data_IF_398189013495
#
_entry.id   IF_398189013495
#
_cell.length_a   1.000
_cell.length_b   1.000
_cell.length_c   1.000
_cell.angle_alpha   90.00
_cell.angle_beta   90.00
_cell.angle_gamma   90.00
#
_symmetry.space_group_name_H-M   'P 1'
#
loop_
_entity.id
_entity.type
_entity.pdbx_description
1 polymer ?
#
# COMPACT_ATOMS: atom_id res chain seq x y z
N UNK A 1 11.47 -12.96 -35.28
CA UNK A 1 11.00 -11.54 -35.95
C UNK A 1 11.22 -10.97 -37.41
N UNK A 2 10.35 -11.59 -37.66
CA UNK A 2 10.84 -11.39 -39.20
C UNK A 2 9.52 -10.78 -39.98
N UNK A 3 8.72 -9.84 -39.84
CA UNK A 3 8.19 -8.49 -40.75
C UNK A 3 8.18 -7.26 -40.24
N UNK A 4 9.05 -6.43 -40.92
CA UNK A 4 9.10 -4.80 -40.84
C UNK A 4 8.20 -4.22 -41.41
N UNK A 5 6.58 -4.66 -41.43
CA UNK A 5 5.42 -3.98 -41.85
C UNK A 5 4.86 -2.78 -40.29
N UNK A 6 5.01 -1.82 -40.61
CA UNK A 6 4.79 -0.54 -39.85
C UNK A 6 3.52 -0.01 -40.27
N UNK A 7 2.83 -1.56 -39.03
CA UNK A 7 1.02 -1.59 -38.56
C UNK A 7 0.78 -1.73 -37.56
N UNK A 8 1.12 -0.64 -36.38
CA UNK A 8 0.86 -0.51 -34.99
C UNK A 8 0.87 0.74 -35.07
N UNK A 9 -0.38 1.21 -34.11
CA UNK A 9 -0.52 2.65 -33.56
C UNK A 9 0.24 3.47 -32.33
N UNK A 10 1.25 2.57 -32.09
CA UNK A 10 2.16 2.47 -30.57
C UNK A 10 3.01 1.85 -31.39
N UNK A 11 4.12 2.67 -32.56
CA UNK A 11 4.88 2.31 -32.30
C UNK A 11 6.13 2.15 -31.06
N UNK A 12 6.30 0.90 -30.18
CA UNK A 12 7.01 0.54 -29.58
C UNK A 12 8.95 0.34 -30.02
N UNK A 13 9.60 0.81 -29.18
CA UNK A 13 11.22 0.54 -30.31
C UNK A 13 11.65 -0.38 -30.41
N UNK A 14 11.06 -1.63 -30.35
CA UNK A 14 11.70 -3.02 -30.18
C UNK A 14 12.56 -2.72 -29.50
N UNK A 15 12.94 -2.21 -28.38
CA UNK A 15 14.05 -2.78 -27.71
C UNK A 15 14.12 -3.74 -26.51
N UNK A 16 12.70 -3.96 -25.60
CA UNK A 16 12.04 -4.50 -24.78
C UNK A 16 12.68 -5.82 -24.55
N UNK A 17 12.57 -6.62 -25.70
CA UNK A 17 13.33 -7.83 -25.32
C UNK A 17 14.83 -7.87 -25.40
N UNK A 18 15.90 -6.92 -26.25
CA UNK A 18 16.88 -6.84 -26.03
C UNK A 18 17.29 -6.29 -24.56
N UNK A 19 16.86 -5.44 -23.97
CA UNK A 19 17.11 -4.84 -22.93
C UNK A 19 16.29 -6.19 -21.58
N UNK A 20 15.81 -7.07 -21.90
CA UNK A 20 15.38 -8.37 -21.02
C UNK A 20 16.42 -9.39 -21.42
N UNK A 21 16.81 -9.71 -22.42
CA UNK A 21 18.04 -10.68 -22.49
C UNK A 21 19.50 -10.10 -21.69
N UNK A 22 19.07 -8.57 -21.78
CA UNK A 22 21.15 -7.52 -21.28
C UNK A 22 21.01 -8.08 -19.60
N UNK A 23 19.53 -7.72 -19.65
CA UNK A 23 19.22 -8.21 -17.57
C UNK A 23 19.63 -9.21 -17.47
N UNK A 24 18.96 -10.73 -18.50
CA UNK A 24 19.27 -12.03 -17.75
C UNK A 24 20.22 -12.24 -17.98
N UNK A 25 21.28 -11.88 -19.14
CA UNK A 25 23.06 -12.63 -19.49
C UNK A 25 23.87 -11.35 -18.19
N UNK A 26 23.70 -10.19 -18.18
CA UNK A 26 24.45 -9.42 -16.79
C UNK A 26 23.90 -10.14 -15.32
N UNK A 27 22.90 -10.99 -15.22
CA UNK A 27 22.49 -11.74 -13.92
C UNK A 27 22.96 -13.39 -14.10
N UNK A 28 24.03 -13.59 -15.30
CA UNK A 28 24.37 -15.36 -15.51
C UNK A 28 23.16 -16.00 -15.76
N UNK A 29 22.04 -15.60 -16.67
CA UNK A 29 21.10 -16.33 -16.85
C UNK A 29 20.97 -16.39 -18.49
N UNK A 30 19.73 -17.34 -19.07
CA UNK A 30 18.92 -17.57 -20.24
C UNK A 30 17.87 -17.13 -19.92
N UNK A 31 17.53 -16.46 -21.20
CA UNK A 31 16.26 -16.33 -22.16
C UNK A 31 15.69 -16.91 -23.40
N UNK A 32 14.56 -16.94 -23.61
CA UNK A 32 14.06 -18.12 -24.53
C UNK A 32 12.41 -17.70 -24.92
N UNK A 33 11.94 -18.45 -26.13
CA UNK A 33 10.44 -18.13 -26.30
C UNK A 33 10.24 -19.24 -27.08
N UNK A 34 9.26 -19.98 -26.68
CA UNK A 34 8.18 -20.98 -27.38
C UNK A 34 7.44 -20.01 -27.62
N UNK A 35 6.74 -20.84 -29.49
CA UNK A 35 5.46 -20.03 -30.09
C UNK A 35 5.42 -20.58 -31.08
N UNK A 36 3.89 -20.98 -30.82
CA UNK A 36 2.94 -21.96 -32.10
C UNK A 36 1.92 -20.56 -32.25
N UNK A 37 1.99 -20.19 -33.75
CA UNK A 37 1.05 -19.68 -34.02
C UNK A 37 -0.17 -19.67 -34.05
N UNK A 38 -1.52 -19.22 -33.87
CA UNK A 38 -2.85 -19.06 -33.57
C UNK A 38 -3.20 -20.02 -31.86
N UNK A 39 -1.74 -20.50 -31.31
CA UNK A 39 -1.74 -21.05 -29.71
C UNK A 39 -1.33 -19.96 -28.75
N UNK A 40 -0.19 -19.61 -29.07
CA UNK A 40 0.15 -18.25 -27.85
C UNK A 40 1.48 -18.60 -28.35
N UNK A 41 2.29 -17.86 -27.00
CA UNK A 41 3.90 -17.20 -27.11
C UNK A 41 3.89 -17.78 -25.43
N UNK A 42 5.06 -18.40 -24.97
CA UNK A 42 5.92 -18.24 -23.86
C UNK A 42 6.95 -17.74 -23.75
N UNK A 43 7.11 -16.89 -23.30
CA UNK A 43 8.84 -16.11 -22.75
C UNK A 43 9.31 -16.84 -21.76
N UNK A 44 10.18 -17.44 -21.57
CA UNK A 44 10.87 -17.87 -19.78
C UNK A 44 12.34 -17.26 -20.33
N UNK A 45 12.77 -16.84 -18.66
CA UNK A 45 13.72 -16.93 -18.38
C UNK A 45 14.44 -17.80 -17.12
N UNK A 46 15.44 -17.66 -17.15
CA UNK A 46 16.37 -18.75 -15.84
C UNK A 46 17.57 -17.75 -15.65
N UNK A 47 17.37 -17.52 -14.38
CA UNK A 47 18.70 -16.50 -13.69
C UNK A 47 19.02 -17.21 -12.33
N UNK A 48 20.67 -17.76 -12.02
CA UNK A 48 21.48 -18.50 -10.93
C UNK A 48 21.49 -17.31 -9.89
N UNK A 49 20.43 -18.31 -8.80
CA UNK A 49 20.16 -17.33 -7.25
C UNK A 49 20.84 -17.97 -6.77
N UNK A 50 21.86 -17.47 -6.02
CA UNK A 50 22.06 -17.97 -4.32
C UNK A 50 21.05 -18.02 -3.39
N UNK A 51 20.67 -19.36 -2.74
CA UNK A 51 19.31 -19.24 -1.77
C UNK A 51 20.26 -19.02 -0.39
N UNK A 52 19.99 -17.40 0.14
CA UNK A 52 20.53 -17.40 1.45
C UNK A 52 19.56 -18.07 2.78
N UNK A 53 19.93 -19.08 2.80
CA UNK A 53 19.35 -20.23 3.87
C UNK A 53 18.17 -20.23 3.50
N UNK A 54 17.52 -21.49 3.33
CA UNK A 54 16.09 -22.22 3.46
C UNK A 54 15.81 -21.59 4.64
N UNK A 55 14.65 -20.54 4.71
CA UNK A 55 14.14 -20.02 5.71
C UNK A 55 13.10 -21.63 6.24
N UNK A 56 13.87 -21.99 6.89
CA UNK A 56 13.15 -22.82 8.11
C UNK A 56 12.46 -21.62 8.85
N UNK A 57 11.71 -21.08 8.08
CA UNK A 57 10.14 -20.71 8.72
C UNK A 57 9.94 -22.75 9.12
N UNK A 58 10.61 -23.04 10.35
CA UNK A 58 10.27 -24.25 10.65
C UNK A 58 8.83 -23.91 11.09
N UNK A 59 8.05 -24.73 9.62
CA UNK A 59 6.79 -24.63 10.00
C UNK A 59 5.88 -24.97 11.30
N UNK A 60 6.11 -23.98 12.29
CA UNK A 60 4.79 -23.74 13.21
C UNK A 60 3.34 -23.29 13.09
N UNK A 61 2.76 -24.28 12.80
CA UNK A 61 1.25 -24.30 13.05
C UNK A 61 0.44 -24.43 11.86
N UNK A 62 -0.46 -25.11 11.27
CA UNK A 62 -1.35 -25.41 10.21
C UNK A 62 -1.88 -24.53 9.69
N UNK A 63 -1.24 -23.59 8.52
CA UNK A 63 -1.72 -22.69 8.10
C UNK A 63 -3.26 -22.55 8.11
N UNK A 64 -3.93 -21.32 8.94
CA UNK A 64 -5.69 -21.55 9.31
C UNK A 64 -6.45 -21.80 8.34
N UNK A 65 -5.81 -21.63 6.50
CA UNK A 65 -6.81 -21.56 5.68
C UNK A 65 -6.19 -23.44 5.09
N UNK A 66 -5.61 -24.08 5.14
CA UNK A 66 -5.45 -25.58 4.60
C UNK A 66 -6.44 -26.56 4.95
N UNK A 67 -6.77 -27.60 3.71
CA UNK A 67 -7.92 -28.29 3.82
C UNK A 67 -9.14 -27.64 3.81
N UNK A 68 -9.46 -25.87 3.58
CA UNK A 68 -10.82 -25.85 3.22
C UNK A 68 -10.89 -25.42 1.72
N UNK A 69 -12.39 -25.65 1.39
CA UNK A 69 -12.93 -25.79 0.45
C UNK A 69 -13.06 -24.20 -0.42
N UNK A 70 -12.78 -23.88 -1.69
CA UNK A 70 -12.98 -22.79 -1.74
C UNK A 70 -13.50 -22.86 -3.56
N UNK A 71 -14.77 -21.89 -3.85
CA UNK A 71 -15.33 -22.19 -5.31
C UNK A 71 -15.19 -20.81 -5.56
N UNK A 72 -14.09 -21.10 -7.05
CA UNK A 72 -13.73 -19.96 -7.59
C UNK A 72 -14.86 -19.57 -8.83
N UNK A 73 -15.24 -18.59 -8.90
CA UNK A 73 -16.60 -18.35 -10.16
C UNK A 73 -15.56 -17.27 -10.75
N UNK A 74 -14.94 -17.40 -11.90
CA UNK A 74 -14.13 -16.51 -13.32
C UNK A 74 -14.21 -17.10 -14.65
N UNK A 75 -14.84 -15.87 -15.79
CA UNK A 75 -15.38 -16.15 -16.81
C UNK A 75 -13.95 -16.84 -17.55
N UNK A 76 -12.36 -16.37 -17.26
CA UNK A 76 -11.27 -16.10 -18.07
C UNK A 76 -10.87 -17.38 -17.56
N UNK A 77 -11.06 -18.46 -18.20
CA UNK A 77 -10.20 -19.54 -17.90
C UNK A 77 -8.59 -19.34 -17.95
N UNK A 78 -7.88 -18.22 -18.02
CA UNK A 78 -6.92 -18.54 -17.41
C UNK A 78 -6.20 -17.41 -16.53
N UNK A 79 -7.02 -16.96 -15.64
CA UNK A 79 -7.30 -16.04 -14.32
C UNK A 79 -7.58 -17.28 -13.31
N UNK A 80 -8.81 -17.67 -13.58
CA UNK A 80 -9.11 -19.40 -12.99
C UNK A 80 -8.27 -19.90 -12.83
N UNK A 81 -7.34 -20.61 -13.67
CA UNK A 81 -6.08 -21.70 -13.25
C UNK A 81 -4.87 -20.85 -12.48
N UNK A 82 -4.71 -19.27 -12.98
CA UNK A 82 -3.75 -19.18 -11.35
C UNK A 82 -4.06 -18.90 -10.68
N UNK A 83 -5.53 -18.62 -10.26
CA UNK A 83 -5.90 -18.66 -8.83
C UNK A 83 -6.50 -20.28 -8.30
N UNK A 84 -6.48 -20.84 -8.82
CA UNK A 84 -6.44 -22.89 -8.45
C UNK A 84 -5.04 -22.83 -8.21
N UNK A 85 -3.97 -22.58 -9.14
CA UNK A 85 -2.53 -22.74 -8.74
C UNK A 85 -1.82 -22.20 -7.44
N UNK A 86 -2.64 -21.06 -6.86
CA UNK A 86 -2.30 -20.53 -5.40
C UNK A 86 -3.39 -21.16 -4.65
N UNK A 87 -4.14 -21.33 -4.64
CA UNK A 87 -5.11 -22.33 -3.47
C UNK A 87 -4.36 -23.86 -3.25
N UNK A 88 -3.86 -24.29 -4.49
CA UNK A 88 -3.33 -25.81 -4.37
C UNK A 88 -1.90 -25.50 -3.83
N UNK A 89 -1.38 -24.65 -3.92
CA UNK A 89 -0.15 -24.60 -3.34
C UNK A 89 -0.23 -23.72 -2.05
N UNK A 90 -1.07 -23.27 -1.55
CA UNK A 90 -1.82 -22.96 0.09
C UNK A 90 -2.21 -24.13 0.53
N UNK A 91 -2.54 -25.72 -0.37
CA UNK A 91 -2.96 -26.84 0.52
C UNK A 91 -4.88 -26.08 0.72
N UNK A 92 -5.34 -25.69 -0.45
CA UNK A 92 -6.90 -25.76 -0.06
C UNK A 92 -7.49 -26.58 -1.47
N UNK A 93 -8.69 -27.30 -1.06
CA UNK A 93 -9.31 -28.13 -2.13
C UNK A 93 -10.39 -26.85 -3.02
N UNK A 94 -9.79 -26.26 -4.08
CA UNK A 94 -10.26 -25.33 -4.96
C UNK A 94 -11.51 -26.35 -5.92
N UNK A 95 -12.55 -25.54 -6.51
CA UNK A 95 -13.08 -25.96 -7.56
C UNK A 95 -13.45 -24.47 -8.36
N UNK A 96 -13.13 -24.51 -9.88
CA UNK A 96 -13.18 -23.52 -10.36
C UNK A 96 -14.43 -23.83 -11.45
N UNK A 97 -15.40 -22.34 -11.40
CA UNK A 97 -16.48 -22.40 -12.76
C UNK A 97 -16.54 -21.15 -13.69
N UNK A 98 -17.10 -21.28 -14.90
CA UNK A 98 -16.97 -20.49 -16.09
C UNK A 98 -18.08 -19.20 -15.84
N UNK A 99 -19.42 -19.26 -14.92
CA UNK A 99 -20.01 -18.93 -14.47
C UNK A 99 -20.81 -19.24 -13.52
N UNK A 100 -21.90 -18.05 -12.88
CA UNK A 100 -22.96 -17.80 -11.87
C UNK A 100 -24.05 -19.10 -11.96
N UNK A 101 -24.28 -19.48 -13.01
CA UNK A 101 -25.29 -20.74 -12.69
C UNK A 101 -24.41 -22.36 -12.84
N UNK A 102 -23.28 -22.26 -13.48
CA UNK A 102 -22.35 -23.39 -13.04
C UNK A 102 -21.90 -23.26 -11.29
N UNK A 103 -21.56 -21.92 -10.97
CA UNK A 103 -21.17 -22.14 -9.25
C UNK A 103 -22.26 -22.49 -8.56
N UNK A 104 -24.03 -22.27 -8.51
CA UNK A 104 -24.81 -22.56 -7.79
C UNK A 104 -25.26 -23.64 -7.88
N UNK A 105 -24.76 -24.46 -9.46
CA UNK A 105 -24.90 -25.71 -9.55
C UNK A 105 -24.11 -26.97 -8.37
N UNK A 106 -22.66 -26.14 -9.31
CA UNK A 106 -21.67 -26.96 -7.90
C UNK A 106 -22.19 -26.45 -6.27
N UNK A 107 -22.39 -25.41 -5.97
CA UNK A 107 -22.52 -25.70 -4.55
C UNK A 107 -23.90 -26.50 -4.29
N UNK A 108 -24.95 -26.69 -5.07
CA UNK A 108 -26.08 -27.20 -4.74
C UNK A 108 -25.43 -29.18 -4.63
N UNK A 109 -24.70 -29.06 -5.66
CA UNK A 109 -23.94 -30.39 -5.48
C UNK A 109 -23.09 -30.79 -4.23
N UNK A 110 -21.95 -29.73 -3.61
CA UNK A 110 -21.20 -30.19 -2.58
C UNK A 110 -22.34 -29.87 -1.34
N UNK A 111 -23.23 -29.36 -1.15
CA UNK A 111 -24.34 -29.24 -0.08
C UNK A 111 -24.90 -30.62 -0.35
N UNK A 112 -25.26 -30.95 -1.33
CA UNK A 112 -25.70 -32.43 -1.44
C UNK A 112 -25.08 -33.84 -0.88
N UNK A 113 -23.78 -33.48 -0.82
CA UNK A 113 -22.85 -34.80 -0.99
C UNK A 113 -22.10 -33.92 0.53
N UNK A 114 -22.61 -33.21 1.66
CA UNK A 114 -22.63 -32.94 2.82
C UNK A 114 -20.69 -32.14 2.62
N UNK A 115 -20.14 -31.22 1.98
CA UNK A 115 -18.91 -31.20 1.92
C UNK A 115 -19.44 -29.79 0.97
N UNK A 116 -20.12 -28.56 1.77
CA UNK A 116 -20.01 -27.52 1.80
C UNK A 116 -18.37 -26.79 1.40
N UNK A 117 -18.63 -25.28 0.35
CA UNK A 117 -17.63 -24.55 0.14
C UNK A 117 -17.63 -24.14 1.58
N UNK A 118 -16.23 -23.95 2.14
CA UNK A 118 -15.79 -22.67 3.39
C UNK A 118 -15.98 -21.18 2.41
N UNK A 119 -15.36 -21.07 1.47
CA UNK A 119 -15.53 -19.92 0.74
C UNK A 119 -15.62 -19.69 -0.99
N UNK A 120 -16.54 -18.53 -1.55
CA UNK A 120 -16.63 -18.26 -2.61
C UNK A 120 -16.11 -17.28 -3.15
N UNK A 121 -14.97 -17.78 -3.98
CA UNK A 121 -14.36 -16.20 -4.68
C UNK A 121 -15.18 -16.07 -6.22
N UNK A 122 -15.66 -14.85 -6.42
CA UNK A 122 -16.39 -14.86 -7.28
C UNK A 122 -15.69 -13.52 -7.99
N UNK A 123 -15.66 -13.44 -9.50
CA UNK A 123 -15.28 -12.22 -10.12
C UNK A 123 -17.02 -11.33 -10.10
N UNK A 124 -16.87 -9.96 -10.06
CA UNK A 124 -17.42 -9.31 -10.16
C UNK A 124 -17.51 -9.03 -12.00
N UNK A 125 -17.19 -8.70 -12.60
CA UNK A 125 -17.14 -8.39 -14.02
C UNK A 125 -16.97 -9.85 -15.13
N UNK A 126 -18.29 -10.58 -14.66
CA UNK A 126 -18.97 -11.97 -15.42
C UNK A 126 -20.20 -11.43 -16.53
N UNK A 127 -20.11 -12.28 -18.17
CA UNK A 127 -21.20 -12.22 -19.01
C UNK A 127 -22.22 -12.68 -18.26
N UNK A 128 -23.50 -11.91 -18.92
CA UNK A 128 -24.97 -12.47 -18.47
C UNK A 128 -25.52 -12.31 -16.59
N UNK A 129 -24.43 -12.80 -15.92
CA UNK A 129 -24.99 -12.83 -14.00
C UNK A 129 -23.57 -12.44 -13.28
N UNK A 130 -23.40 -11.60 -13.07
CA UNK A 130 -22.33 -10.97 -12.10
C UNK A 130 -22.04 -11.36 -10.84
N UNK A 131 -20.79 -10.96 -10.05
CA UNK A 131 -20.85 -11.66 -8.68
C UNK A 131 -21.95 -10.91 -7.79
N UNK A 132 -22.12 -9.95 -8.00
CA UNK A 132 -23.56 -10.00 -7.07
C UNK A 132 -25.09 -10.18 -7.65
N UNK A 133 -25.22 -10.83 -8.18
CA UNK A 133 -26.30 -11.63 -8.82
C UNK A 133 -25.82 -13.13 -8.09
N UNK A 134 -24.74 -13.64 -7.97
CA UNK A 134 -24.35 -14.45 -7.41
C UNK A 134 -24.56 -14.49 -5.59
N UNK A 135 -24.21 -13.60 -5.27
CA UNK A 135 -24.61 -13.13 -3.98
C UNK A 135 -26.17 -13.01 -3.12
N UNK A 136 -26.68 -12.51 -4.26
CA UNK A 136 -28.24 -12.36 -3.81
C UNK A 136 -29.25 -13.72 -3.82
N UNK A 137 -28.51 -14.66 -4.96
CA UNK A 137 -28.66 -15.81 -4.80
C UNK A 137 -28.40 -16.93 -3.36
N UNK A 138 -27.54 -16.25 -3.32
CA UNK A 138 -27.05 -17.08 -1.96
C UNK A 138 -26.84 -16.28 -0.33
N UNK A 139 -28.53 -15.26 -0.50
CA UNK A 139 -28.15 -14.76 0.28
C UNK A 139 -28.93 -15.75 2.05
N UNK A 140 -28.08 -15.71 2.84
CA UNK A 140 -28.22 -16.21 4.35
C UNK A 140 -27.74 -17.97 4.16
N UNK A 141 -26.63 -18.10 2.99
CA UNK A 141 -25.92 -19.05 3.22
C UNK A 141 -25.01 -19.27 4.08
N UNK A 142 -24.13 -19.31 4.68
CA UNK A 142 -23.06 -20.20 5.55
C UNK A 142 -22.14 -19.50 5.31
N UNK A 143 -21.62 -19.64 3.92
CA UNK A 143 -20.28 -19.62 3.06
C UNK A 143 -19.90 -18.60 2.86
N UNK A 144 -18.35 -18.69 3.38
CA UNK A 144 -17.85 -16.86 3.32
C UNK A 144 -17.89 -16.45 1.44
N UNK A 145 -17.77 -15.22 1.64
CA UNK A 145 -17.96 -14.65 -0.13
C UNK A 145 -17.01 -13.77 -0.06
N UNK A 146 -16.19 -13.71 -1.10
CA UNK A 146 -14.95 -12.75 -1.27
C UNK A 146 -15.54 -12.42 -2.56
N UNK A 147 -15.43 -10.87 -3.26
CA UNK A 147 -15.90 -9.87 -4.10
C UNK A 147 -14.64 -9.47 -5.15
N UNK A 148 -14.26 -10.23 -6.37
CA UNK A 148 -12.88 -9.86 -6.70
C UNK A 148 -13.68 -8.29 -7.80
N UNK A 149 -13.25 -7.06 -7.88
CA UNK A 149 -13.65 -6.03 -8.42
C UNK A 149 -12.86 -5.92 -9.48
N UNK A 150 -12.54 -5.43 -10.56
CA UNK A 150 -12.06 -4.60 -11.57
C UNK A 150 -12.03 -3.28 -11.35
N UNK A 151 -10.66 -1.99 -12.07
CA UNK A 151 -10.40 -0.94 -11.53
C UNK A 151 -11.89 -0.13 -11.87
N UNK A 152 -12.76 -0.12 -12.23
CA UNK A 152 -13.90 0.22 -12.00
C UNK A 152 -14.67 1.21 -10.44
N UNK A 153 -14.88 2.35 -10.95
CA UNK A 153 -15.08 3.38 -9.55
C UNK A 153 -16.52 2.96 -9.34
N UNK A 154 -16.52 1.71 -8.93
CA UNK A 154 -17.88 1.15 -8.15
C UNK A 154 -17.30 0.82 -7.08
N UNK A 155 -17.85 2.17 -5.50
CA UNK A 155 -17.87 1.76 -4.67
C UNK A 155 -19.08 1.13 -3.97
N UNK A 156 -18.76 0.29 -3.13
CA UNK A 156 -19.99 -0.09 -2.22
C UNK A 156 -19.82 0.25 -1.01
N UNK A 157 -21.05 0.74 -0.08
CA UNK A 157 -20.84 0.52 1.11
C UNK A 157 -21.16 -0.04 1.74
N UNK A 158 -20.47 -0.40 3.08
CA UNK A 158 -20.69 -0.97 3.75
C UNK A 158 -22.11 -2.12 3.84
N UNK A 159 -23.20 -1.07 3.76
CA UNK A 159 -24.54 -1.60 3.84
C UNK A 159 -25.11 -2.58 2.77
N UNK A 160 -24.78 -1.96 1.32
CA UNK A 160 -24.39 -3.17 0.36
C UNK A 160 -24.14 -3.99 0.70
N UNK A 161 -22.82 -4.54 1.02
CA UNK A 161 -22.51 -5.52 1.20
C UNK A 161 -22.51 -6.01 1.88
N UNK A 162 -23.27 -6.06 3.24
CA UNK A 162 -24.09 -6.51 4.44
C UNK A 162 -25.54 -7.20 3.75
N UNK A 163 -25.94 -6.45 2.72
CA UNK A 163 -27.20 -6.54 2.17
C UNK A 163 -27.12 -7.86 0.99
N UNK A 164 -26.35 -7.70 0.08
CA UNK A 164 -25.53 -9.15 -0.35
C UNK A 164 -25.37 -10.21 0.16
N UNK A 165 -24.49 -10.11 1.42
CA UNK A 165 -23.66 -11.51 2.35
C UNK A 165 -22.52 -11.65 1.99
N UNK A 166 -22.00 -10.22 1.44
CA UNK A 166 -20.49 -10.32 0.71
C UNK A 166 -19.38 -9.87 1.96
N UNK A 167 -18.69 -10.92 2.42
CA UNK A 167 -17.71 -10.61 3.95
C UNK A 167 -16.15 -9.65 3.62
N UNK A 168 -16.07 -9.82 2.46
CA UNK A 168 -14.71 -9.16 1.82
C UNK A 168 -14.78 -8.78 0.27
N UNK A 169 -13.95 -7.43 0.08
CA UNK A 169 -13.62 -7.17 -1.62
C UNK A 169 -11.71 -7.43 -1.73
N UNK A 170 -11.85 -8.03 -2.81
CA UNK A 170 -10.38 -7.61 -3.63
C UNK A 170 -10.46 -6.66 -4.81
N UNK A 171 -9.41 -6.09 -4.64
CA UNK A 171 -9.39 -5.24 -5.77
C UNK A 171 -8.41 -6.17 -6.93
N UNK A 172 -8.79 -6.09 -8.22
CA UNK A 172 -7.02 -6.35 -9.71
C UNK A 172 -6.36 -5.48 -9.60
N UNK A 173 -5.52 -5.87 -9.79
CA UNK A 173 -4.93 -7.12 -10.31
C UNK A 173 -4.75 -7.97 -8.64
N UNK A 174 -5.28 -9.02 -8.84
CA UNK A 174 -5.28 -10.18 -7.87
C UNK A 174 -3.55 -10.34 -7.41
N UNK A 175 -3.16 -9.79 -6.31
CA UNK A 175 -1.89 -9.97 -6.12
C UNK A 175 -1.74 -11.03 -5.06
N UNK A 176 -1.01 -11.97 -5.45
CA UNK A 176 -1.09 -12.99 -4.42
C UNK A 176 -0.95 -13.19 -3.30
N UNK A 177 -0.23 -12.68 -2.31
CA UNK A 177 0.09 -11.75 -1.18
C UNK A 177 -0.84 -11.67 -0.62
N UNK A 178 -1.60 -10.33 -0.90
CA UNK A 178 -3.02 -9.50 -0.24
C UNK A 178 -4.12 -10.84 -0.25
N UNK A 179 -4.60 -11.87 -1.87
CA UNK A 179 -5.59 -13.10 -1.51
C UNK A 179 -4.97 -14.03 -0.42
N UNK A 180 -3.74 -14.05 0.23
CA UNK A 180 -3.41 -15.15 1.12
C UNK A 180 -3.76 -14.69 2.72
N UNK A 181 -3.53 -13.30 2.71
CA UNK A 181 -3.78 -12.48 3.66
C UNK A 181 -5.09 -12.84 4.19
N UNK A 182 -6.32 -12.25 2.99
CA UNK A 182 -7.47 -11.92 3.13
C UNK A 182 -8.28 -13.44 3.17
N UNK A 183 -7.76 -14.50 2.85
CA UNK A 183 -8.08 -15.92 3.26
C UNK A 183 -7.45 -16.39 4.28
N UNK A 184 -6.81 -15.88 4.92
CA UNK A 184 -6.25 -15.99 6.34
C UNK A 184 -6.85 -15.25 7.50
N UNK A 185 -7.46 -14.21 7.00
CA UNK A 185 -8.71 -13.42 7.85
C UNK A 185 -9.67 -13.65 8.24
N UNK A 186 -10.53 -14.62 7.03
CA UNK A 186 -11.55 -15.02 6.88
C UNK A 186 -12.00 -16.14 8.31
N UNK A 187 -10.68 -16.70 7.95
CA UNK A 187 -10.47 -18.13 8.85
C UNK A 187 -9.98 -17.74 10.47
N UNK A 188 -9.21 -16.55 10.67
CA UNK A 188 -8.71 -16.85 11.84
C UNK A 188 -9.95 -15.81 12.81
N UNK A 189 -10.05 -16.59 13.36
CA UNK A 189 -11.16 -16.49 14.90
C UNK A 189 -11.11 -15.50 15.50
N UNK A 190 -10.31 -14.17 15.33
CA UNK A 190 -9.95 -12.70 16.14
C UNK A 190 -11.20 -12.11 15.82
N UNK A 191 -11.97 -12.23 16.66
CA UNK A 191 -13.67 -11.52 16.40
C UNK A 191 -13.37 -9.86 16.48
N UNK A 192 -12.40 -9.16 16.17
CA UNK A 192 -12.46 -8.08 15.93
C UNK A 192 -12.19 -7.59 14.42
N UNK A 193 -12.99 -6.36 13.92
CA UNK A 193 -13.32 -6.21 12.68
C UNK A 193 -14.02 -7.26 11.93
N UNK A 194 -15.45 -7.20 12.19
CA UNK A 194 -16.58 -8.16 10.90
C UNK A 194 -16.44 -7.08 9.96
N UNK A 195 -15.61 -5.92 9.47
CA UNK A 195 -15.84 -5.20 8.59
C UNK A 195 -14.41 -5.05 8.71
N UNK A 196 -13.08 -5.41 8.51
CA UNK A 196 -11.75 -4.77 7.42
C UNK A 196 -11.91 -5.00 6.22
N UNK A 197 -12.56 -4.22 5.90
CA UNK A 197 -11.62 -3.91 4.35
C UNK A 197 -10.57 -3.95 4.03
N UNK A 198 -10.44 -4.82 3.51
CA UNK A 198 -9.21 -4.72 2.67
C UNK A 198 -8.71 -3.83 1.95
N UNK A 199 -10.04 -2.74 1.83
CA UNK A 199 -9.94 -1.38 1.22
C UNK A 199 -9.18 -0.21 2.41
N UNK A 200 -8.41 0.03 2.26
CA UNK A 200 -8.20 1.06 3.46
C UNK A 200 -9.66 1.73 3.06
N UNK A 201 -9.81 2.24 4.56
CA UNK A 201 -10.92 2.87 4.91
C UNK A 201 -12.36 2.32 5.24
N UNK A 202 -12.61 2.35 6.44
CA UNK A 202 -14.18 2.58 6.78
C UNK A 202 -14.22 3.69 8.16
N UNK A 203 -14.63 5.02 8.45
CA UNK A 203 -14.05 5.99 9.03
C UNK A 203 -15.21 5.56 10.71
N UNK A 204 -15.33 6.32 11.28
CA UNK A 204 -16.09 6.50 13.17
C UNK A 204 -15.42 5.77 13.68
N UNK A 205 -14.64 6.09 14.68
CA UNK A 205 -14.13 6.17 15.71
C UNK A 205 -13.79 7.63 15.95
N UNK A 206 -14.46 8.76 16.23
CA UNK A 206 -14.42 10.58 15.96
C UNK A 206 -13.76 10.49 17.48
N UNK A 207 -12.30 10.65 17.92
CA UNK A 207 -12.08 11.91 18.27
C UNK A 207 -11.21 12.99 17.27
N UNK A 208 -12.23 13.76 17.41
CA UNK A 208 -11.54 15.23 16.39
C UNK A 208 -10.93 15.84 16.93
N UNK A 209 -9.58 15.33 16.13
CA UNK A 209 -8.75 16.76 15.47
C UNK A 209 -8.88 16.60 14.06
N UNK A 210 -10.18 17.28 13.43
CA UNK A 210 -9.82 17.61 12.15
C UNK A 210 -9.03 18.55 11.67
N UNK A 211 -7.39 17.60 10.85
CA UNK A 211 -6.43 18.78 10.79
C UNK A 211 -6.79 19.69 9.78
N UNK A 212 -7.10 21.14 9.93
CA UNK A 212 -7.42 21.27 8.46
C UNK A 212 -6.90 21.02 7.17
N UNK A 213 -7.76 21.29 6.05
CA UNK A 213 -7.11 20.42 5.19
C UNK A 213 -5.73 21.05 4.76
N UNK A 214 -5.07 20.26 4.48
CA UNK A 214 -3.45 20.01 4.74
C UNK A 214 -3.16 20.07 3.29
N UNK A 215 -1.78 21.12 2.93
CA UNK A 215 -2.01 21.66 1.61
C UNK A 215 -0.29 21.06 1.14
N UNK A 216 -0.25 19.74 0.46
CA UNK A 216 1.23 19.34 0.27
C UNK A 216 1.60 19.87 -1.12
N UNK A 217 2.73 20.08 -1.29
CA UNK A 217 3.36 20.42 -2.48
C UNK A 217 3.97 19.06 -3.14
N UNK A 218 4.08 18.55 -3.82
CA UNK A 218 5.08 17.43 -4.65
C UNK A 218 5.67 17.46 -5.49
N UNK A 219 6.93 17.47 -5.20
CA UNK A 219 7.71 17.63 -6.51
C UNK A 219 8.60 16.32 -7.04
N UNK A 220 8.23 15.79 -8.40
CA UNK A 220 8.55 14.56 -8.61
C UNK A 220 8.66 14.53 -10.25
N UNK A 221 9.41 14.21 -10.88
CA UNK A 221 9.81 14.40 -12.68
C UNK A 221 9.20 12.92 -13.07
N UNK A 222 9.25 11.90 -12.78
CA UNK A 222 8.58 10.61 -12.70
C UNK A 222 6.77 10.67 -13.06
N UNK A 223 5.68 10.80 -13.98
CA UNK A 223 5.10 10.45 -13.65
C UNK A 223 4.10 9.43 -12.98
N UNK A 224 4.96 8.53 -13.16
CA UNK A 224 4.21 7.11 -12.63
C UNK A 224 4.08 7.33 -11.04
N UNK A 225 5.18 7.98 -10.03
CA UNK A 225 5.35 8.31 -9.01
C UNK A 225 4.66 9.67 -8.21
N UNK A 226 4.59 10.51 -9.69
CA UNK A 226 4.04 11.26 -9.22
C UNK A 226 2.22 11.38 -8.92
N UNK A 227 1.97 10.20 -9.72
CA UNK A 227 0.54 9.48 -9.59
C UNK A 227 0.12 8.82 -8.89
N UNK A 228 1.15 8.35 -8.30
CA UNK A 228 1.05 7.59 -7.53
C UNK A 228 1.17 8.10 -5.87
N UNK A 229 2.06 9.02 -5.65
CA UNK A 229 1.90 9.93 -4.49
C UNK A 229 0.89 10.75 -4.39
N UNK A 230 0.77 11.64 -5.32
CA UNK A 230 -0.54 12.12 -5.51
C UNK A 230 -2.23 11.51 -4.68
N UNK A 231 -1.72 10.51 -5.17
CA UNK A 231 -3.33 9.32 -4.59
C UNK A 231 -3.12 9.24 -3.10
N UNK A 232 -2.13 8.90 -3.23
CA UNK A 232 -1.69 8.54 -1.94
C UNK A 232 -1.74 9.90 -0.56
N UNK A 233 -1.44 10.93 -0.80
CA UNK A 233 -1.70 12.06 -0.41
C UNK A 233 -3.42 12.15 -0.15
N UNK A 234 -4.28 12.11 -1.61
CA UNK A 234 -5.49 12.55 -1.61
C UNK A 234 -6.42 11.47 -0.75
N UNK A 235 -5.76 10.16 -0.62
CA UNK A 235 -6.37 8.72 0.12
C UNK A 235 -6.10 9.02 1.65
N UNK A 236 -5.14 10.04 1.83
CA UNK A 236 -5.00 10.90 3.35
C UNK A 236 -5.60 12.22 4.01
N UNK A 237 -6.63 12.34 3.26
CA UNK A 237 -7.15 13.67 2.90
C UNK A 237 -6.60 15.11 2.54
N UNK A 238 -5.29 15.14 2.08
CA UNK A 238 -4.74 16.17 2.08
C UNK A 238 -5.01 16.66 0.51
N UNK A 239 -5.00 17.80 0.18
CA UNK A 239 -4.98 18.12 -0.75
C UNK A 239 -3.23 18.31 -1.55
N UNK A 240 -3.25 18.17 -2.46
CA UNK A 240 -1.76 17.86 -3.37
C UNK A 240 -1.88 18.66 -4.83
N UNK A 241 -0.89 19.77 -4.61
CA UNK A 241 -0.44 20.09 -5.47
C UNK A 241 0.70 19.92 -6.49
N UNK A 242 1.38 19.54 -7.54
CA UNK A 242 2.55 19.01 -8.31
C UNK A 242 3.17 19.54 -8.74
N UNK A 243 4.38 19.49 -9.16
CA UNK A 243 5.47 19.53 -9.85
C UNK A 243 6.15 18.72 -10.18
N UNK A 244 7.01 19.16 -11.55
CA UNK A 244 7.35 17.94 -12.19
C UNK A 244 8.84 18.88 -12.41
N UNK A 245 9.74 19.56 -11.72
CA UNK A 245 11.12 19.75 -11.56
C UNK A 245 11.06 20.68 -10.38
N UNK A 246 12.24 21.14 -9.85
CA UNK A 246 12.84 21.64 -8.74
C UNK A 246 12.62 23.42 -8.78
N UNK A 247 12.52 23.66 -10.04
CA UNK A 247 12.20 24.82 -10.41
C UNK A 247 10.53 25.76 -10.37
N UNK A 248 9.46 24.26 -10.87
CA UNK A 248 8.06 24.36 -10.66
C UNK A 248 7.93 24.31 -9.38
N UNK A 249 9.01 23.61 -8.50
CA UNK A 249 8.36 23.84 -7.17
C UNK A 249 9.39 24.67 -6.27
N UNK A 250 9.87 25.74 -6.59
CA UNK A 250 10.66 26.54 -5.80
C UNK A 250 9.41 28.15 -6.33
N UNK A 251 8.59 28.15 -7.47
CA UNK A 251 7.95 28.82 -8.01
C UNK A 251 6.49 28.71 -7.27
N UNK A 252 5.87 27.36 -7.20
CA UNK A 252 5.02 26.80 -6.68
C UNK A 252 4.63 28.02 -5.20
N UNK A 253 5.73 27.26 -4.35
CA UNK A 253 6.02 28.21 -2.89
C UNK A 253 6.02 29.61 -3.11
N UNK A 254 6.40 30.29 -4.08
CA UNK A 254 5.97 31.82 -3.56
C UNK A 254 4.47 31.85 -4.06
N UNK A 255 3.92 31.35 -4.81
CA UNK A 255 2.46 31.81 -4.73
C UNK A 255 0.87 30.79 -3.99
N UNK A 256 1.72 30.03 -3.34
CA UNK A 256 1.08 29.08 -2.53
C UNK A 256 1.34 28.84 -1.32
N UNK A 257 0.76 28.74 -0.17
CA UNK A 257 1.28 28.21 0.83
C UNK A 257 0.74 26.40 1.26
N UNK A 258 1.94 26.14 1.54
CA UNK A 258 1.92 24.38 1.66
C UNK A 258 2.33 24.93 3.40
N UNK A 259 1.64 23.35 3.80
CA UNK A 259 2.25 22.81 5.38
C UNK A 259 2.99 21.97 5.39
N UNK A 260 3.58 20.98 3.74
CA UNK A 260 4.83 20.30 3.83
C UNK A 260 5.31 20.41 2.41
N UNK A 261 6.25 19.97 2.03
CA UNK A 261 6.58 19.61 0.79
C UNK A 261 7.39 18.17 0.73
N UNK A 262 6.67 17.26 -0.26
CA UNK A 262 7.57 15.87 -0.49
C UNK A 262 8.60 16.80 -2.17
N UNK A 263 9.77 16.54 -1.44
CA UNK A 263 10.93 16.49 -2.75
C UNK A 263 11.35 15.75 -2.97
N UNK A 264 11.62 15.28 -4.47
CA UNK A 264 12.67 14.53 -4.96
C UNK A 264 14.10 14.60 -4.76
N UNK A 265 14.78 14.48 -4.68
CA UNK A 265 16.22 14.59 -4.62
C UNK A 265 16.92 14.76 -6.15
N UNK A 266 16.56 13.51 -7.11
CA UNK A 266 16.87 13.68 -8.12
C UNK A 266 15.84 14.29 -8.99
N UNK A 267 16.05 15.52 -10.10
CA UNK A 267 15.16 15.92 -10.91
C UNK A 267 15.61 16.82 -11.95
N UNK A 268 15.07 16.98 -13.22
CA UNK A 268 16.16 17.63 -13.90
C UNK A 268 15.80 18.69 -14.20
N UNK A 269 16.28 19.99 -14.60
CA UNK A 269 16.90 21.26 -14.77
C UNK A 269 16.98 21.76 -13.38
N UNK A 270 16.85 21.58 -12.30
CA UNK A 270 17.02 21.69 -10.85
C UNK A 270 16.87 20.74 -10.05
N UNK A 271 17.66 20.56 -9.34
CA UNK A 271 17.75 18.98 -8.50
C UNK A 271 16.99 19.64 -6.87
N UNK A 272 16.37 18.51 -6.44
CA UNK A 272 16.11 18.84 -5.31
C UNK A 272 16.72 19.43 -4.10
N UNK A 273 18.08 18.96 -3.88
CA UNK A 273 19.29 19.21 -3.12
C UNK A 273 18.83 21.14 -3.30
N UNK A 274 18.99 21.22 -4.81
CA UNK A 274 19.52 23.03 -4.99
C UNK A 274 17.98 23.58 -4.89
N UNK A 275 16.94 23.29 -5.18
CA UNK A 275 15.85 23.49 -5.01
C UNK A 275 15.54 23.86 -3.45
N UNK A 276 15.70 23.33 -2.39
CA UNK A 276 15.79 23.48 -1.09
C UNK A 276 16.38 24.33 -0.33
N UNK A 277 17.59 24.44 -1.12
CA UNK A 277 18.66 25.95 -0.72
C UNK A 277 17.55 26.97 -0.98
N UNK A 278 17.08 27.31 -2.43
CA UNK A 278 16.55 28.15 -2.68
C UNK A 278 15.40 28.55 -1.70
N UNK A 279 14.39 27.25 -1.49
CA UNK A 279 13.10 27.42 -0.76
C UNK A 279 13.70 28.14 0.98
N UNK A 280 14.84 27.43 1.43
CA UNK A 280 15.69 28.21 2.79
C UNK A 280 15.95 29.65 2.41
N UNK A 281 16.55 30.10 1.30
CA UNK A 281 16.83 31.33 1.05
C UNK A 281 15.41 32.52 1.18
N UNK A 282 14.14 31.79 0.48
CA UNK A 282 12.68 32.54 0.53
C UNK A 282 12.57 32.61 1.62
N UNK A 283 12.73 31.51 2.27
CA UNK A 283 12.35 31.80 4.26
C UNK A 283 13.32 32.92 4.72
N UNK A 284 14.37 32.12 4.90
CA UNK A 284 14.83 33.59 5.22
C UNK A 284 14.89 35.08 4.99
N UNK A 285 15.00 35.28 3.78
CA UNK A 285 14.50 36.25 3.22
C UNK A 285 13.09 36.69 3.53
N UNK A 286 11.92 36.63 4.47
CA UNK A 286 11.05 36.47 4.74
C UNK A 286 9.83 36.72 3.99
N UNK A 287 10.70 36.14 3.14
CA UNK A 287 9.25 36.00 1.66
C UNK A 287 8.10 34.94 1.60
N UNK A 288 8.49 33.82 2.05
CA UNK A 288 7.32 33.09 2.92
C UNK A 288 6.85 33.21 4.39
N UNK A 289 6.04 32.61 4.60
CA UNK A 289 5.31 33.27 6.03
C UNK A 289 5.87 32.57 7.42
N UNK A 290 6.49 31.46 7.21
CA UNK A 290 7.78 30.54 8.19
C UNK A 290 8.47 29.31 7.51
N UNK A 291 8.97 28.76 7.62
CA UNK A 291 9.20 27.38 7.80
C UNK A 291 8.69 26.03 7.27
N UNK A 292 8.96 25.44 6.02
CA UNK A 292 7.84 24.64 5.67
C UNK A 292 8.54 23.59 5.46
N UNK A 293 7.98 22.32 6.54
CA UNK A 293 9.12 21.32 6.45
C UNK A 293 8.76 20.59 4.96
N UNK A 294 10.33 20.23 4.58
CA UNK A 294 10.58 19.57 3.27
C UNK A 294 10.92 17.93 4.19
N UNK A 295 10.15 17.22 3.40
CA UNK A 295 10.86 15.39 3.34
C UNK A 295 11.34 14.87 1.89
N UNK A 296 12.38 14.73 1.87
CA UNK A 296 13.18 14.11 0.73
C UNK A 296 12.57 12.81 0.58
N UNK A 297 12.27 12.51 -0.79
CA UNK A 297 12.04 11.26 -1.59
C UNK A 297 13.59 10.71 -2.04
N UNK A 298 14.19 10.03 -1.80
CA UNK A 298 15.34 9.36 -2.30
C UNK A 298 15.29 7.44 -2.51
N UNK A 299 16.60 7.89 -3.81
CA UNK A 299 16.36 6.59 -4.74
C UNK A 299 17.49 5.56 -3.53
N UNK A 300 18.07 5.93 -2.37
CA UNK A 300 19.06 5.12 -1.85
C UNK A 300 18.92 5.49 0.03
N UNK A 301 19.15 4.44 0.55
CA UNK A 301 18.88 4.20 1.93
C UNK A 301 20.57 4.66 2.41
N UNK A 302 21.35 4.54 1.71
CA UNK A 302 22.75 4.61 2.14
C UNK A 302 23.30 5.45 3.10
N UNK A 303 23.92 5.04 4.37
CA UNK A 303 24.22 6.29 4.92
C UNK A 303 25.34 7.45 3.77
N UNK A 304 25.05 8.23 3.66
CA UNK A 304 25.43 9.23 2.69
C UNK A 304 24.14 10.24 2.06
N UNK A 305 23.55 9.69 1.71
CA UNK A 305 22.62 10.97 1.18
C UNK A 305 21.34 11.36 2.47
N UNK A 306 21.21 10.81 3.78
CA UNK A 306 20.66 11.19 4.62
C UNK A 306 21.06 12.67 4.66
N UNK A 307 22.51 12.52 5.21
CA UNK A 307 23.97 13.91 5.37
C UNK A 307 23.42 14.61 4.45
N UNK A 308 23.60 14.31 3.26
CA UNK A 308 23.22 15.34 1.72
C UNK A 308 21.98 16.22 2.30
N UNK A 309 20.71 15.42 2.48
CA UNK A 309 19.59 15.82 2.90
C UNK A 309 19.09 16.54 3.71
N UNK A 310 20.34 16.65 4.98
CA UNK A 310 20.16 17.59 6.01
C UNK A 310 21.42 18.92 5.56
N UNK A 311 22.26 18.68 5.05
CA UNK A 311 23.20 19.71 5.01
C UNK A 311 22.16 20.43 3.73
N UNK A 312 21.46 19.91 2.53
CA UNK A 312 20.43 20.93 2.41
C UNK A 312 19.58 21.57 2.46
N UNK A 313 19.32 21.26 3.93
CA UNK A 313 17.89 21.96 4.82
C UNK A 313 16.73 20.99 4.66
N UNK A 314 16.81 19.93 4.33
CA UNK A 314 15.58 19.18 4.73
C UNK A 314 15.31 18.79 6.20
N UNK A 315 14.30 18.16 6.57
CA UNK A 315 13.86 18.22 7.53
C UNK A 315 13.48 16.42 7.84
N UNK A 316 13.62 16.04 6.99
CA UNK A 316 13.64 14.31 6.73
C UNK A 316 13.64 14.01 5.51
N UNK A 317 13.43 12.51 5.49
CA UNK A 317 13.57 11.79 4.18
C UNK A 317 12.85 10.28 4.32
N UNK A 318 12.73 10.05 3.23
CA UNK A 318 11.74 8.95 2.97
C UNK A 318 12.92 8.26 1.78
N UNK A 319 12.86 6.70 1.48
CA UNK A 319 13.61 6.12 0.71
C UNK A 319 12.38 5.66 -0.11
N UNK A 320 12.91 5.59 -1.78
CA UNK A 320 11.69 5.22 -2.80
C UNK A 320 12.37 3.46 -2.91
N UNK A 321 11.15 2.58 -3.31
CA UNK A 321 9.71 3.00 -3.25
C UNK A 321 9.01 3.79 -2.24
N UNK A 322 8.50 4.97 -1.93
CA UNK A 322 7.83 5.44 -0.78
C UNK A 322 6.60 4.65 -0.12
N UNK A 323 6.97 4.13 0.77
CA UNK A 323 5.45 3.30 1.24
C UNK A 323 4.17 4.26 2.42
N UNK A 324 3.15 3.90 1.73
CA UNK A 324 2.09 4.30 2.75
C UNK A 324 2.57 4.62 4.35
N UNK A 325 2.52 3.57 4.75
CA UNK A 325 3.14 3.57 6.25
C UNK A 325 3.87 5.02 7.15
N UNK A 326 5.21 4.63 5.89
CA UNK A 326 6.10 5.32 6.30
C UNK A 326 5.90 7.13 6.10
N UNK A 327 4.95 7.01 4.86
CA UNK A 327 4.34 8.82 4.56
C UNK A 327 3.32 9.12 5.90
N UNK A 328 2.53 7.95 6.46
CA UNK A 328 1.53 8.47 7.70
C UNK A 328 2.74 9.31 8.90
N UNK A 329 3.71 8.16 8.98
CA UNK A 329 4.16 8.07 10.03
C UNK A 329 5.02 9.66 9.99
N UNK A 330 5.72 10.22 8.77
CA UNK A 330 6.17 11.50 8.76
C UNK A 330 5.26 12.35 8.73
N UNK A 331 4.33 12.80 8.62
CA UNK A 331 3.11 13.68 8.55
C UNK A 331 2.27 13.67 9.77
N UNK A 332 2.53 12.47 10.34
CA UNK A 332 1.90 12.74 11.85
C UNK A 332 3.14 13.46 12.73
N UNK A 333 4.40 13.35 12.44
CA UNK A 333 5.01 13.43 13.47
C UNK A 333 5.53 15.03 12.90
N UNK A 334 5.80 15.53 11.69
CA UNK A 334 5.67 17.06 11.52
C UNK A 334 4.46 17.40 11.42
N UNK A 335 2.81 17.21 11.21
CA UNK A 335 2.39 18.22 11.09
C UNK A 335 1.88 18.55 12.58
N UNK A 336 1.56 17.23 13.72
CA UNK A 336 1.96 17.23 14.96
C UNK A 336 2.46 18.63 15.54
N UNK A 337 3.72 18.59 15.14
CA UNK A 337 4.51 19.19 16.06
C UNK A 337 4.09 20.75 16.00
N UNK A 338 3.45 20.96 14.34
CA UNK A 338 2.66 22.58 14.32
C UNK A 338 1.61 23.00 15.17
N UNK A 339 0.92 22.27 15.88
CA UNK A 339 -0.84 22.29 16.54
C UNK A 339 0.02 22.76 17.53
N UNK A 340 1.23 22.08 18.38
CA UNK A 340 1.61 22.41 19.86
C UNK A 340 2.67 23.60 19.25
N UNK A 341 2.97 24.28 18.35
CA UNK A 341 3.79 25.75 18.71
C UNK A 341 2.22 26.95 18.35
N UNK A 342 1.46 26.42 17.88
CA UNK A 342 0.68 27.52 17.22
C UNK A 342 -0.59 27.34 18.66
N UNK A 343 -0.09 26.45 19.62
CA UNK A 343 -1.62 26.89 21.19
C UNK A 343 -0.98 27.63 22.15
N UNK A 344 0.52 27.89 22.01
CA UNK A 344 1.10 28.62 23.45
C UNK A 344 1.36 29.71 23.22
N UNK A 345 0.85 30.63 21.87
CA UNK A 345 0.85 31.83 21.93
C UNK A 345 -0.46 32.58 21.64
N UNK A 346 -1.02 31.37 22.75
CA UNK A 346 -2.62 32.02 22.72
C UNK A 346 -3.10 31.97 24.12
N UNK A 347 -1.91 31.14 24.95
CA UNK A 347 -2.28 31.15 26.81
C UNK A 347 -1.54 32.56 27.76
N UNK A 348 -1.69 33.73 27.27
CA UNK A 348 -1.38 34.58 27.84
C UNK A 348 -2.19 36.06 28.33
N UNK A 349 -3.75 35.54 28.98
CA UNK A 349 -3.94 36.09 30.12
C UNK A 349 -5.27 35.38 30.47
N UNK A 350 -4.73 34.51 31.48
CA UNK A 350 -6.00 34.16 32.75
C UNK A 350 -5.01 34.02 34.52
N UNK A 351 -4.74 35.04 34.97
CA UNK A 351 -4.36 34.38 36.24
C UNK A 351 -5.91 33.74 36.53
N UNK A 352 -4.86 32.39 37.81
CA UNK A 352 -5.81 32.36 39.30
C UNK A 352 -4.86 31.38 39.81
N UNK A 353 -5.54 31.88 40.61
CA UNK A 353 -4.15 30.86 42.09
C UNK A 353 -4.68 29.78 41.98
N UNK A 354 -3.97 28.43 41.78
CA UNK A 354 -4.24 27.32 43.74
C UNK A 354 -2.85 26.81 43.65
N UNK A 355 -2.07 26.70 44.88
CA UNK A 355 -1.13 25.96 44.90
C UNK A 355 -1.54 24.13 45.69
N UNK A 356 -0.53 23.12 45.33
CA UNK A 356 -0.59 22.10 45.83
C UNK A 356 1.41 22.02 45.78
N UNK A 357 2.03 21.15 47.00
CA UNK A 357 3.28 21.11 46.93
C UNK A 357 4.04 20.39 45.58
N UNK A 358 5.58 20.40 45.83
CA UNK A 358 6.06 19.58 44.46
C UNK A 358 6.42 18.07 45.18
N UNK A 359 6.27 17.15 44.14
CA UNK A 359 6.34 15.48 44.03
C UNK A 359 7.67 15.46 43.59
N UNK A 360 8.68 15.23 44.19
CA UNK A 360 10.04 14.99 43.59
C UNK A 360 10.16 14.06 42.52
N UNK A 361 10.62 14.06 41.04
CA UNK A 361 10.42 13.27 39.87
C UNK A 361 11.71 11.98 40.61
N UNK A 362 10.82 10.76 40.25
CA UNK A 362 12.01 9.67 40.51
C UNK A 362 13.09 9.67 39.29
N UNK A 363 14.11 9.49 39.65
CA UNK A 363 15.12 9.63 38.63
C UNK A 363 15.16 9.17 37.53
N UNK A 364 14.45 8.00 36.81
CA UNK A 364 14.73 7.49 36.03
C UNK A 364 13.38 7.37 35.69
N UNK A 365 12.72 7.38 34.59
CA UNK A 365 11.41 7.29 33.85
C UNK A 365 11.50 5.72 33.12
N UNK A 366 10.66 5.14 34.63
CA UNK A 366 10.84 3.52 33.99
C UNK A 366 9.93 2.70 33.13
N UNK A 367 9.03 3.87 31.95
CA UNK A 367 8.44 3.39 31.20
C UNK A 367 9.14 3.68 29.64
N UNK A 368 10.29 4.56 29.96
CA UNK A 368 10.68 5.09 28.41
C UNK A 368 12.01 4.53 28.63
N UNK A 369 12.63 3.49 30.32
CA UNK A 369 13.79 2.70 30.06
C UNK A 369 13.12 1.13 29.45
N UNK A 370 12.19 0.91 29.90
CA UNK A 370 11.47 -0.37 29.20
C UNK A 370 11.36 -0.05 27.69
N UNK A 371 10.74 0.96 27.02
CA UNK A 371 10.96 0.86 25.97
C UNK A 371 12.07 1.08 24.82
N UNK A 372 13.19 1.35 25.20
CA UNK A 372 14.24 1.96 24.98
C UNK A 372 15.13 -0.13 24.82
N UNK A 373 14.75 -0.82 26.31
CA UNK A 373 15.02 -2.20 26.25
C UNK A 373 13.80 -2.88 25.68
N UNK A 374 13.18 -2.36 24.55
CA UNK A 374 12.52 -3.14 23.77
C UNK A 374 11.47 -4.50 24.88
N UNK A 375 10.64 -3.82 25.60
CA UNK A 375 9.75 -4.39 26.78
C UNK A 375 10.54 -5.42 27.36
N UNK A 376 11.71 -5.49 27.41
CA UNK A 376 13.03 -6.55 28.19
C UNK A 376 12.76 -6.23 29.57
N UNK A 377 12.12 -6.61 30.97
CA UNK A 377 12.23 -6.63 31.83
C UNK A 377 14.02 -7.07 32.16
N UNK A 378 14.26 -8.25 31.93
CA UNK A 378 15.30 -8.83 32.45
C UNK A 378 16.69 -7.82 32.05
N UNK A 379 16.85 -7.04 30.56
CA UNK A 379 17.55 -5.80 30.03
C UNK A 379 17.88 -4.67 31.03
N UNK A 380 16.57 -4.62 30.99
CA UNK A 380 16.49 -3.31 32.11
C UNK A 380 16.94 -3.52 33.17
N UNK A 381 16.33 -4.49 34.32
CA UNK A 381 17.37 -4.86 35.00
C UNK A 381 19.01 -4.61 35.37
N UNK A 382 19.59 -5.20 33.67
CA UNK A 382 20.78 -5.48 34.15
C UNK A 382 21.27 -3.87 33.98
N UNK A 383 20.73 -3.22 33.68
CA UNK A 383 21.26 -1.70 33.52
C UNK A 383 21.06 -0.62 34.45
N UNK A 384 20.23 -1.22 35.47
CA UNK A 384 20.58 -0.17 37.27
C UNK A 384 20.85 -1.01 38.30
N UNK A 385 21.75 -2.55 38.01
CA UNK A 385 22.74 -3.31 38.99
C UNK A 385 24.10 -2.57 38.47
#
# INVERSE_FOLDING_TARGET
>A
QVDASTTRHYGGTGLGLVISQNLVELMGGNIGIESQKGVGSTFWFEIPFTVISASTVALPIASPIAGKRVLIVEDNQTKRTIIQEYMNEWSLDSVGTASVDEALAAIEAANADNRPFDVILTDFDMPQRNGLDLAEALKGSTEKMVLLLSTTNIEFTDRELMEYGIDLILRKPVQRHKLYEMLCSLFSNNNQNKFTSFAEDDPINRNEKKLPTTRILLAEDNNINLMYVTELMVQLGCMCDTATNGLQAVDAVQQHEYDLILMDCQMPELDGFEATRRIRQLESAGTLRGHIPIVALTANAIKGDRERCFDAGMDEYLSKPVQKNQIINVLERLLSKKQVSANEDIKSDAEFTHGAEPSVPAPIDAALLLERCFGSLELAGSLLD
#
